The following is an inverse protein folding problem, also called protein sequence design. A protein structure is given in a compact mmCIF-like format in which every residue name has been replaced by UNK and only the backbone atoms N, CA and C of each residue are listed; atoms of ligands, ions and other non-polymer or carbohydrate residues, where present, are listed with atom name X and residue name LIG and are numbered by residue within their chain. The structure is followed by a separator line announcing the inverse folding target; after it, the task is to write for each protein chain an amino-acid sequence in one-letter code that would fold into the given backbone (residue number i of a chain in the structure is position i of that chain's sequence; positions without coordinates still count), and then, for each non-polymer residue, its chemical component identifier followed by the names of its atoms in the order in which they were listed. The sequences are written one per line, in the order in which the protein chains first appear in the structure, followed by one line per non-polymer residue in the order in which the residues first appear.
data_IF_631321630649
#
_entry.id   IF_631321630649
#
_cell.length_a   1.000
_cell.length_b   1.000
_cell.length_c   1.000
_cell.angle_alpha   90.00
_cell.angle_beta   90.00
_cell.angle_gamma   90.00
#
_symmetry.space_group_name_H-M   'P 1'
#
loop_
_entity.id
_entity.type
_entity.pdbx_description
1 polymer ?
#
# COMPACT_ATOMS: atom_id res chain seq x y z
N UNK A 1 -18.50 -5.05 5.35
CA UNK A 1 -17.20 -6.16 5.41
C UNK A 1 -16.16 -5.46 4.55
N UNK A 2 -14.68 -5.54 4.84
CA UNK A 2 -13.47 -5.37 3.90
C UNK A 2 -13.01 -6.73 3.57
N UNK A 3 -12.93 -7.49 2.58
CA UNK A 3 -12.24 -8.39 1.84
C UNK A 3 -10.65 -7.94 2.17
N UNK A 4 -9.55 -8.95 2.90
CA UNK A 4 -8.05 -8.20 2.60
C UNK A 4 -7.88 -9.52 2.18
N UNK A 5 -7.14 -9.74 0.78
CA UNK A 5 -6.37 -10.27 0.14
C UNK A 5 -4.70 -10.77 0.50
N UNK A 6 -4.21 -11.65 0.77
CA UNK A 6 -2.51 -12.08 1.42
C UNK A 6 -2.50 -11.01 2.83
N UNK A 7 -3.15 -10.71 3.26
CA UNK A 7 -3.23 -9.78 4.60
C UNK A 7 -2.18 -10.71 5.92
N UNK A 8 -2.52 -12.07 5.91
CA UNK A 8 -1.36 -13.18 6.38
C UNK A 8 -0.08 -13.14 6.29
N UNK A 9 0.13 -12.38 4.87
CA UNK A 9 1.94 -12.06 4.91
C UNK A 9 2.45 -10.22 4.95
N UNK A 10 1.59 -9.58 5.73
CA UNK A 10 2.12 -8.77 6.55
C UNK A 10 3.11 -8.24 7.39
N UNK A 11 4.07 -8.07 6.85
CA UNK A 11 5.22 -7.72 7.69
C UNK A 11 5.04 -7.25 9.09
N UNK A 12 5.82 -7.48 10.21
CA UNK A 12 6.05 -6.62 11.42
C UNK A 12 5.95 -5.23 11.43
N UNK A 13 6.56 -4.77 9.99
CA UNK A 13 7.03 -3.35 9.27
C UNK A 13 5.48 -2.99 9.57
N UNK A 14 4.90 -3.54 8.76
CA UNK A 14 3.48 -2.81 8.29
C UNK A 14 2.15 -3.26 9.40
N UNK A 15 2.42 -3.76 10.33
CA UNK A 15 1.85 -3.86 11.71
C UNK A 15 2.91 -2.64 12.66
N UNK A 16 3.77 -2.59 12.62
CA UNK A 16 4.21 -1.12 13.57
C UNK A 16 4.07 -0.07 12.91
N UNK A 17 3.64 0.48 11.60
CA UNK A 17 3.03 1.39 11.29
C UNK A 17 1.36 1.78 11.63
N UNK A 18 0.49 0.81 12.17
CA UNK A 18 -0.94 0.57 11.98
C UNK A 18 -1.33 0.71 10.27
N UNK A 19 -0.93 -0.01 9.26
CA UNK A 19 -0.90 0.12 7.92
C UNK A 19 -2.95 -0.26 7.60
N UNK A 20 -3.49 -1.05 8.79
CA UNK A 20 -4.77 -1.01 8.52
C UNK A 20 -5.82 0.06 8.90
N UNK A 21 -5.32 0.90 9.83
CA UNK A 21 -5.83 2.00 10.01
C UNK A 21 -5.35 3.20 8.87
N UNK A 22 -4.35 3.38 8.49
CA UNK A 22 -3.98 3.77 6.95
C UNK A 22 -4.80 3.67 6.27
N UNK A 23 -4.71 2.13 5.61
CA UNK A 23 -6.19 1.84 4.81
C UNK A 23 -7.18 2.55 5.17
N UNK A 24 -7.96 2.45 6.04
CA UNK A 24 -9.17 3.00 6.22
C UNK A 24 -9.45 4.33 6.27
N UNK A 25 -8.60 5.14 6.53
CA UNK A 25 -8.49 6.64 7.00
C UNK A 25 -8.31 7.29 5.22
N UNK A 26 -7.30 6.56 4.96
CA UNK A 26 -6.77 7.39 3.45
C UNK A 26 -7.64 7.81 2.22
N UNK A 27 -7.51 8.23 1.57
CA UNK A 27 -8.40 8.56 0.20
C UNK A 27 -7.93 7.90 -1.14
N UNK A 28 -6.36 7.62 -0.58
CA UNK A 28 -5.76 7.28 -1.58
C UNK A 28 -6.25 5.27 -2.49
N UNK A 29 -6.33 5.49 -3.92
CA UNK A 29 -6.46 4.16 -4.60
C UNK A 29 -5.15 3.16 -4.10
N UNK A 30 -4.48 3.77 -3.70
CA UNK A 30 -3.01 2.98 -4.26
C UNK A 30 -2.01 3.31 -3.05
N UNK A 31 -1.51 2.29 -1.64
CA UNK A 31 -1.02 2.60 -0.70
C UNK A 31 0.04 1.80 -0.86
N UNK A 32 1.54 2.50 -1.30
CA UNK A 32 2.97 2.12 -1.49
C UNK A 32 3.88 2.44 -0.56
N UNK A 33 4.65 1.22 0.12
CA UNK A 33 5.32 0.95 1.35
C UNK A 33 6.70 0.30 0.56
N UNK A 34 7.41 0.96 0.53
CA UNK A 34 9.32 0.75 -0.03
C UNK A 34 9.65 -0.10 1.38
N UNK A 35 9.73 -0.75 1.60
CA UNK A 35 10.68 -1.96 2.10
C UNK A 35 12.31 -1.95 1.32
N UNK A 36 13.26 -2.27 2.58
CA UNK A 36 14.57 -3.03 2.20
C UNK A 36 14.86 -3.74 1.14
N UNK A 37 15.91 -3.32 0.37
CA UNK A 37 16.59 -4.18 -1.00
C UNK A 37 16.22 -3.75 -1.99
N UNK A 38 14.74 -2.82 -2.38
CA UNK A 38 14.55 -2.41 -3.67
C UNK A 38 13.32 -2.92 -3.73
N UNK A 39 12.15 -3.24 -2.33
CA UNK A 39 10.98 -4.34 -2.62
C UNK A 39 10.22 -3.37 -2.05
N UNK A 40 9.00 -3.56 -2.58
CA UNK A 40 7.64 -2.67 -2.14
C UNK A 40 6.46 -3.38 -1.92
N UNK A 41 5.59 -3.05 -0.69
CA UNK A 41 4.65 -3.40 -1.06
C UNK A 41 3.27 -2.72 -1.11
N UNK A 42 2.23 -2.84 -1.94
CA UNK A 42 1.18 -2.48 -2.50
C UNK A 42 0.06 -2.89 -1.81
N UNK A 43 -1.17 -2.15 -1.49
CA UNK A 43 -2.11 -2.22 -1.06
C UNK A 43 -3.14 -1.37 -1.89
N UNK A 44 -3.68 -1.87 -2.40
CA UNK A 44 -4.63 -1.36 -3.90
C UNK A 44 -6.39 -1.28 -3.06
N UNK A 45 -7.02 -0.67 -3.18
CA UNK A 45 -8.25 -0.48 -2.84
C UNK A 45 -9.31 -1.16 -4.57
N UNK A 46 -9.48 -1.87 -4.38
CA UNK A 46 -10.25 -2.44 -5.55
C UNK A 46 -11.97 -2.48 -4.75
N UNK A 47 -12.62 -3.47 -5.73
CA UNK A 47 -14.06 -3.64 -5.76
C UNK A 47 -13.77 -5.47 -6.16
N UNK A 48 -15.17 -5.98 -5.38
CA UNK A 48 -14.81 -7.68 -6.17
C UNK A 48 -16.14 -7.36 -7.55
N UNK A 49 -16.25 -7.61 -8.27
CA UNK A 49 -16.70 -7.84 -9.45
C UNK A 49 -18.27 -8.73 -9.41
N UNK A 50 -18.19 -9.89 -8.73
CA UNK A 50 -19.29 -10.37 -9.09
C UNK A 50 -20.36 -9.74 -7.45
N UNK A 51 -19.36 -9.85 -6.34
CA UNK A 51 -20.36 -8.45 -4.88
C UNK A 51 -20.59 -7.51 -5.00
N UNK A 52 -19.43 -6.59 -5.77
CA UNK A 52 -19.59 -5.39 -5.15
C UNK A 52 -19.03 -4.86 -4.16
N UNK A 53 -18.58 -6.07 -3.44
CA UNK A 53 -17.68 -5.63 -1.99
C UNK A 53 -16.34 -5.11 -1.68
N UNK A 54 -15.98 -4.20 -1.18
CA UNK A 54 -15.13 -3.37 -1.40
C UNK A 54 -13.91 -4.57 -0.77
N UNK A 55 -12.75 -4.49 -1.65
CA UNK A 55 -11.21 -5.49 -1.40
C UNK A 55 -9.91 -4.57 -1.11
N UNK A 56 -9.37 -5.25 -0.48
CA UNK A 56 -7.72 -4.76 -0.18
C UNK A 56 -6.98 -5.80 -1.26
N UNK A 57 -6.32 -5.12 -2.07
CA UNK A 57 -5.31 -6.29 -3.06
C UNK A 57 -3.57 -6.19 -2.20
N UNK A 58 -3.02 -7.05 -1.44
CA UNK A 58 -1.91 -6.76 -0.83
C UNK A 58 -0.98 -7.46 -1.69
N UNK A 59 0.18 -6.76 -2.63
CA UNK A 59 1.30 -7.31 -3.34
C UNK A 59 2.92 -7.00 -2.84
N UNK A 60 3.35 -7.70 -2.69
CA UNK A 60 4.76 -7.58 -2.73
C UNK A 60 5.68 -8.30 -3.73
N UNK A 61 6.60 -7.21 -4.07
CA UNK A 61 7.06 -6.97 -5.62
C UNK A 61 8.90 -6.67 -5.09
N UNK A 62 9.43 -6.90 -5.98
CA UNK A 62 11.14 -6.28 -6.04
C UNK A 62 11.02 -5.45 -7.48
N UNK A 63 11.01 -4.00 -7.23
CA UNK A 63 10.89 -3.44 -8.08
C UNK A 63 11.25 -2.10 -7.60
N UNK A 64 11.75 -0.89 -8.86
CA UNK A 64 11.88 0.36 -8.63
C UNK A 64 10.41 1.26 -8.08
N UNK A 65 10.97 1.73 -7.30
CA UNK A 65 9.54 2.41 -6.31
C UNK A 65 9.45 3.55 -7.15
N UNK A 66 10.06 4.52 -7.98
CA UNK A 66 9.94 5.85 -8.82
C UNK A 66 9.41 5.15 -10.71
N UNK A 67 9.55 3.51 -10.34
CA UNK A 67 8.87 3.23 -11.79
C UNK A 67 7.46 2.86 -11.79
N UNK A 68 6.93 2.48 -10.58
CA UNK A 68 5.74 2.14 -10.61
C UNK A 68 4.65 3.18 -9.76
N UNK A 69 5.54 3.79 -9.54
CA UNK A 69 4.77 4.99 -8.35
C UNK A 69 4.43 5.88 -10.16
N UNK A 70 5.60 6.46 -10.87
CA UNK A 70 5.10 6.97 -12.35
C UNK A 70 4.04 6.12 -13.43
N UNK A 71 3.67 4.95 -13.30
CA UNK A 71 2.89 4.05 -13.69
C UNK A 71 1.73 4.08 -13.16
N UNK A 72 1.35 4.51 -11.96
CA UNK A 72 -0.07 4.22 -10.98
C UNK A 72 -0.87 5.69 -11.17
N UNK A 73 0.04 7.01 -11.25
CA UNK A 73 -0.10 7.83 -11.69
C UNK A 73 -0.48 8.51 -12.88
N UNK A 74 0.33 7.53 -13.93
CA UNK A 74 0.01 7.66 -14.98
C UNK A 74 -2.09 6.88 -15.45
N UNK A 75 -1.73 5.87 -14.75
CA UNK A 75 -2.97 5.39 -14.91
C UNK A 75 -4.29 5.86 -14.59
N UNK A 76 -3.94 7.11 -13.70
CA UNK A 76 -4.95 8.02 -13.02
C UNK A 76 -4.95 7.77 -11.73
N UNK A 77 -4.12 7.02 -10.84
CA UNK A 77 -4.62 6.42 -9.75
C UNK A 77 -3.96 7.21 -8.75
N UNK A 78 -5.02 8.03 -7.92
CA UNK A 78 -4.44 8.35 -6.43
C UNK A 78 -3.45 7.65 -5.72
N UNK A 79 -2.18 8.05 -5.40
CA UNK A 79 -1.35 7.06 -5.05
C UNK A 79 -0.55 7.89 -3.57
N UNK A 80 -0.71 6.88 -2.59
CA UNK A 80 -0.14 7.76 -0.92
C UNK A 80 1.04 6.31 -0.70
N UNK A 81 2.62 7.10 -0.14
CA UNK A 81 3.78 6.46 0.00
C UNK A 81 3.74 7.05 1.47
N UNK A 82 3.97 5.71 2.01
CA UNK A 82 3.97 5.32 3.80
C UNK A 82 5.45 5.23 3.94
N UNK A 83 6.35 6.19 4.25
CA UNK A 83 7.72 5.90 4.67
C UNK A 83 7.81 5.34 6.16
N UNK A 84 8.35 4.11 6.14
CA UNK A 84 8.09 3.41 7.54
C UNK A 84 8.85 4.34 8.46
N UNK A 85 10.42 4.70 8.02
CA UNK A 85 11.39 5.22 8.87
C UNK A 85 11.45 6.42 8.62
N UNK A 86 10.79 7.68 8.72
CA UNK A 86 10.89 8.80 8.45
C UNK A 86 10.77 9.78 10.26
N UNK A 87 11.67 9.28 10.53
CA UNK A 87 11.96 10.15 11.83
C UNK A 87 12.40 11.26 11.31
N UNK A 88 11.84 12.63 11.25
CA UNK A 88 12.13 13.28 11.30
C UNK A 88 12.95 13.82 12.70
N UNK A 89 14.23 13.74 11.98
CA UNK A 89 15.77 13.80 13.06
C UNK A 89 15.65 15.60 12.95
N UNK A 90 14.63 16.56 13.92
CA UNK A 90 14.56 17.71 13.90
C UNK A 90 15.97 18.11 14.56
N UNK A 91 16.84 18.29 14.08
CA UNK A 91 18.28 19.23 14.86
C UNK A 91 17.75 20.88 14.89
#
# INVERSE_FOLDING_TARGET
MVKLINWRKATDLEQKIDIGSIIRTTTADVIMIPLNKGKIVEYIKSTDLDTMEPLIIRIERKINLRRELRRWEREGFKVQIVLPNFVLKAD
#
